data_IF_170687560289
#
_entry.id   IF_170687560289
#
_cell.length_a   1.000
_cell.length_b   1.000
_cell.length_c   1.000
_cell.angle_alpha   90.00
_cell.angle_beta   90.00
_cell.angle_gamma   90.00
#
_symmetry.space_group_name_H-M   'P 1'
#
loop_
_entity.id
_entity.type
_entity.pdbx_description
1 polymer ?
#
# COMPACT_ATOMS: atom_id res chain seq x y z
N UNK A 1 -10.05 7.96 3.12
CA UNK A 1 -10.10 6.86 4.36
C UNK A 1 -9.07 6.98 4.68
N UNK A 2 -8.79 5.70 5.71
CA UNK A 2 -7.54 4.75 6.15
C UNK A 2 -7.55 3.39 5.33
N UNK A 3 -6.79 3.63 4.57
CA UNK A 3 -6.64 2.27 3.12
C UNK A 3 -6.08 0.65 4.18
N UNK A 4 -6.07 0.53 5.54
CA UNK A 4 -5.74 -1.00 6.01
C UNK A 4 -4.51 -1.26 4.88
N UNK A 5 -4.94 -3.01 5.27
CA UNK A 5 -4.15 -3.52 4.91
C UNK A 5 -3.38 -3.25 3.26
N UNK A 6 -4.45 -2.82 2.58
CA UNK A 6 -3.99 -2.55 1.08
C UNK A 6 -2.77 -1.60 1.48
N UNK A 7 -2.40 -0.77 2.50
CA UNK A 7 -1.36 -0.10 2.39
C UNK A 7 0.41 -0.46 2.47
N UNK A 8 0.34 -2.05 2.68
CA UNK A 8 1.12 -3.20 2.98
C UNK A 8 2.13 -3.09 1.75
N UNK A 9 1.49 -2.74 0.41
CA UNK A 9 2.04 -2.81 -0.77
C UNK A 9 3.20 -1.60 -0.07
N UNK A 10 3.19 -0.23 -0.01
CA UNK A 10 4.41 0.75 0.10
C UNK A 10 5.34 0.27 0.86
N UNK A 11 4.98 -0.37 2.24
CA UNK A 11 6.11 -0.46 3.32
C UNK A 11 6.96 -1.80 2.84
N UNK A 12 6.51 -2.59 2.08
CA UNK A 12 6.98 -4.01 1.73
C UNK A 12 7.81 -3.76 0.28
N UNK A 13 7.22 -2.90 -0.88
CA UNK A 13 8.08 -2.79 -1.60
C UNK A 13 8.83 -1.84 -1.55
N UNK A 14 8.97 -0.92 -0.50
CA UNK A 14 10.00 0.40 -0.24
C UNK A 14 11.17 -0.61 0.35
N UNK A 15 11.12 -1.76 1.41
CA UNK A 15 12.03 -2.44 1.76
C UNK A 15 12.54 -3.39 1.07
N UNK A 16 12.19 -3.71 -0.14
CA UNK A 16 12.04 -4.86 -1.24
C UNK A 16 13.23 -3.88 -2.22
N UNK A 17 12.97 -2.80 -2.28
CA UNK A 17 13.55 -1.95 -2.93
C UNK A 17 14.64 -1.41 -2.42
N UNK A 18 15.36 -0.73 -0.74
CA UNK A 18 15.74 -0.51 -0.10
C UNK A 18 16.97 -1.89 -0.05
N UNK A 19 16.72 -3.11 -0.30
CA UNK A 19 17.24 -4.35 0.25
C UNK A 19 17.42 -4.28 1.63
N UNK A 20 16.45 -4.01 2.08
CA UNK A 20 16.71 -3.90 3.92
C UNK A 20 15.95 -5.46 4.37
N UNK A 21 14.80 -5.99 3.30
CA UNK A 21 14.12 -7.48 3.20
C UNK A 21 14.39 -8.04 1.89
N UNK A 22 14.43 -9.41 2.05
CA UNK A 22 13.95 -10.10 0.44
C UNK A 22 13.02 -10.43 0.92
N UNK A 23 12.31 -11.28 -0.57
CA UNK A 23 10.65 -11.99 0.03
C UNK A 23 11.08 -13.86 1.05
N UNK A 24 12.00 -13.96 0.70
CA UNK A 24 12.70 -14.99 1.97
C UNK A 24 13.01 -14.92 3.59
N UNK A 25 13.04 -13.28 3.97
CA UNK A 25 13.27 -13.05 5.24
C UNK A 25 12.36 -13.41 5.97
N UNK A 26 12.54 -13.83 7.00
CA UNK A 26 11.65 -14.49 8.36
C UNK A 26 11.56 -13.89 9.41
N UNK A 27 10.00 -13.43 10.09
CA UNK A 27 9.76 -12.38 10.69
C UNK A 27 8.79 -12.92 11.81
N UNK A 28 9.35 -12.97 13.53
CA UNK A 28 8.58 -13.89 14.09
C UNK A 28 7.08 -13.09 14.23
N UNK A 29 6.00 -13.16 14.29
CA UNK A 29 4.74 -12.58 14.27
C UNK A 29 3.96 -12.71 15.56
N UNK A 30 4.76 -12.98 16.66
CA UNK A 30 4.54 -13.24 17.80
C UNK A 30 3.23 -13.83 18.59
N UNK A 31 2.69 -15.30 17.08
CA UNK A 31 1.38 -15.55 17.53
C UNK A 31 0.50 -14.85 17.93
N UNK A 32 0.60 -13.36 17.23
CA UNK A 32 -0.92 -12.44 16.85
C UNK A 32 -0.55 -11.08 17.54
N UNK A 33 0.09 -11.50 19.03
CA UNK A 33 0.09 -10.21 19.33
C UNK A 33 1.85 -9.57 20.02
N UNK A 34 1.77 -8.41 19.46
CA UNK A 34 3.09 -7.76 19.73
C UNK A 34 3.48 -6.15 20.65
N UNK A 35 3.84 -6.44 21.49
CA UNK A 35 3.82 -4.93 22.32
C UNK A 35 4.52 -4.66 21.79
N UNK A 36 4.27 -2.93 21.65
CA UNK A 36 5.56 -1.99 20.83
C UNK A 36 5.30 -0.50 21.27
N UNK A 37 5.88 -0.06 21.83
CA UNK A 37 5.29 1.57 22.23
C UNK A 37 4.89 1.89 23.23
N UNK A 38 4.00 0.93 24.22
CA UNK A 38 2.95 0.94 25.17
C UNK A 38 1.78 0.82 24.17
N UNK A 39 1.56 -0.07 23.54
CA UNK A 39 0.16 -0.67 22.45
C UNK A 39 0.69 -1.86 22.09
N UNK A 40 -0.39 -3.27 22.10
CA UNK A 40 -0.47 -4.39 21.66
C UNK A 40 -1.11 -4.04 20.39
N UNK A 41 -0.16 -4.31 19.26
CA UNK A 41 -0.62 -4.62 17.58
C UNK A 41 -1.24 -6.11 17.51
N UNK A 42 -2.12 -6.36 16.79
CA UNK A 42 -2.75 -7.67 16.90
C UNK A 42 -2.93 -8.02 15.20
N UNK A 43 -2.83 -9.20 15.21
CA UNK A 43 -2.90 -9.92 13.82
C UNK A 43 -4.35 -10.49 14.11
N UNK A 44 -4.86 -10.50 12.44
CA UNK A 44 -6.20 -11.46 12.27
C UNK A 44 -6.54 -12.57 13.19
N UNK A 45 -4.99 -13.39 12.61
CA UNK A 45 -4.81 -14.69 12.86
C UNK A 45 -3.49 -14.89 13.84
N UNK A 46 -3.14 -16.14 14.37
CA UNK A 46 -2.49 -16.26 15.30
C UNK A 46 -1.30 -16.88 14.13
N UNK A 47 -0.48 -16.05 14.11
CA UNK A 47 1.24 -16.48 13.05
C UNK A 47 2.02 -16.43 14.07
N UNK A 48 3.20 -17.68 13.85
CA UNK A 48 4.20 -17.39 14.58
C UNK A 48 5.28 -16.73 13.01
N UNK A 49 6.22 -17.16 12.93
CA UNK A 49 7.00 -17.54 11.87
C UNK A 49 6.55 -17.16 10.32
N UNK A 50 6.68 -15.85 9.70
CA UNK A 50 6.38 -15.42 8.55
C UNK A 50 7.30 -15.02 7.63
N UNK A 51 7.50 -15.12 6.49
CA UNK A 51 8.10 -14.45 5.41
C UNK A 51 7.50 -13.32 5.11
N UNK A 52 8.84 -12.62 4.13
CA UNK A 52 8.32 -11.58 3.80
C UNK A 52 6.67 -11.75 2.88
N UNK A 53 6.56 -12.76 1.84
CA UNK A 53 6.07 -13.10 0.87
C UNK A 53 4.95 -13.48 1.58
N UNK A 54 4.63 -14.75 2.97
CA UNK A 54 3.82 -14.69 3.67
C UNK A 54 2.93 -14.14 4.50
N UNK A 55 3.76 -12.91 4.92
CA UNK A 55 3.33 -11.82 5.26
C UNK A 55 2.77 -10.75 4.66
N UNK A 56 2.48 -11.03 3.28
CA UNK A 56 1.64 -10.25 2.29
C UNK A 56 0.54 -11.15 2.19
N UNK A 57 0.92 -12.53 2.11
CA UNK A 57 -0.15 -13.49 1.08
C UNK A 57 -1.44 -13.50 2.90
N UNK A 58 -0.68 -13.55 3.64
CA UNK A 58 -1.51 -13.58 5.19
C UNK A 58 -2.12 -12.60 5.50
N UNK A 59 -1.60 -11.18 5.29
CA UNK A 59 -1.91 -9.60 5.62
C UNK A 59 -1.79 -9.62 6.90
N UNK A 60 -0.37 -9.94 7.37
CA UNK A 60 -0.29 -10.17 9.03
C UNK A 60 0.21 -8.44 9.15
N UNK A 61 -0.89 -7.80 10.13
CA UNK A 61 -0.07 -6.57 10.54
C UNK A 61 0.74 -6.58 11.36
N UNK A 62 1.51 -7.71 12.23
CA UNK A 62 2.59 -7.60 12.85
C UNK A 62 3.79 -7.66 11.84
N UNK A 63 4.10 -8.49 10.94
CA UNK A 63 4.97 -8.58 10.15
C UNK A 63 5.40 -7.72 9.64
N UNK A 64 4.08 -6.49 8.77
CA UNK A 64 3.92 -5.49 8.45
C UNK A 64 4.65 -4.37 9.42
N UNK A 65 4.14 -4.12 10.42
CA UNK A 65 5.25 -3.70 11.20
C UNK A 65 6.65 -3.20 11.60
N UNK A 66 6.67 -4.67 11.72
CA UNK A 66 8.37 -5.21 12.07
C UNK A 66 9.08 -4.71 10.79
N UNK A 67 8.79 -5.07 9.62
CA UNK A 67 9.35 -4.54 8.21
C UNK A 67 9.05 -2.71 8.03
N UNK A 68 8.17 -2.27 8.53
CA UNK A 68 8.18 -0.90 9.00
C UNK A 68 9.64 0.09 9.75
N UNK A 69 9.46 -1.17 10.88
CA UNK A 69 10.57 -0.27 11.78
C UNK A 69 11.71 -0.91 11.32
N UNK A 70 12.54 -1.96 10.57
CA UNK A 70 13.66 -2.55 10.23
C UNK A 70 13.36 -1.22 8.90
N UNK A 71 12.84 -1.18 8.22
CA UNK A 71 12.70 0.07 7.26
C UNK A 71 13.14 1.43 7.52
N UNK A 72 12.84 1.58 8.79
CA UNK A 72 12.86 3.06 9.76
C UNK A 72 11.50 4.33 8.97
N UNK A 73 11.42 5.32 10.22
CA UNK A 73 10.65 6.21 10.02
C UNK A 73 10.72 6.98 8.43
N UNK A 74 12.07 7.32 8.72
CA UNK A 74 12.07 8.76 7.48
C UNK A 74 12.30 7.57 6.26
N UNK A 75 12.85 6.46 6.08
CA UNK A 75 12.49 5.73 4.74
C UNK A 75 11.09 5.63 4.57
N UNK A 76 10.16 4.93 5.37
CA UNK A 76 9.20 4.78 4.75
C UNK A 76 7.83 6.14 4.70
N UNK A 77 8.46 6.91 5.57
CA UNK A 77 7.72 7.99 4.73
C UNK A 77 8.25 8.86 3.55
N UNK A 78 9.38 8.82 3.01
CA UNK A 78 10.27 8.94 1.90
C UNK A 78 9.30 8.55 0.75
N UNK A 79 8.85 6.64 0.84
CA UNK A 79 8.08 6.03 0.25
C UNK A 79 6.50 6.48 0.17
N UNK A 80 6.10 6.93 1.39
CA UNK A 80 4.89 7.69 1.06
C UNK A 80 5.02 8.55 0.08
N UNK A 81 5.59 9.58 0.56
CA UNK A 81 5.28 10.81 -0.01
C UNK A 81 6.16 10.46 -2.17
N UNK A 82 6.39 9.03 -1.95
CA UNK A 82 7.30 8.98 -3.95
C UNK A 82 6.00 8.32 -4.03
N UNK A 83 5.16 8.06 -3.75
CA UNK A 83 3.69 6.89 -4.10
C UNK A 83 2.93 8.07 -4.06
N UNK A 84 3.15 9.38 -4.20
CA UNK A 84 1.90 10.16 -4.10
C UNK A 84 0.99 11.27 -2.73
N UNK A 85 1.68 9.98 -1.92
CA UNK A 85 0.37 10.05 -0.34
C UNK A 85 0.27 11.40 0.17
N UNK A 86 -0.31 11.87 0.26
CA UNK A 86 -0.52 13.30 1.01
C UNK A 86 -0.80 14.33 -0.31
N UNK A 87 -0.66 14.32 -1.31
CA UNK A 87 -0.58 15.38 -2.42
C UNK A 87 -1.79 15.32 -3.11
N UNK A 88 -2.31 16.29 -3.99
CA UNK A 88 -3.39 15.82 -4.72
C UNK A 88 -2.64 15.05 -6.38
N UNK A 89 -3.37 14.67 -7.17
CA UNK A 89 -3.11 13.35 -8.19
C UNK A 89 -2.57 14.55 -9.75
N UNK A 90 -2.79 16.06 -9.35
CA UNK A 90 -3.37 16.60 -10.52
C UNK A 90 -4.64 16.24 -11.79
N UNK A 91 -5.35 15.14 -11.53
CA UNK A 91 -6.49 14.98 -12.24
C UNK A 91 -7.39 16.29 -12.52
N UNK A 92 -7.66 16.21 -13.35
CA UNK A 92 -8.37 17.91 -13.90
C UNK A 92 -10.10 17.57 -13.42
N UNK A 93 -10.00 17.25 -12.01
CA UNK A 93 -11.39 17.28 -11.38
C UNK A 93 -11.81 17.86 -10.48
N UNK A 94 -12.94 18.65 -10.03
CA UNK A 94 -13.21 19.32 -9.25
C UNK A 94 -13.30 18.86 -7.61
N UNK A 95 -12.75 19.56 -6.40
CA UNK A 95 -13.27 18.42 -5.19
C UNK A 95 -12.00 17.05 -4.70
N UNK A 96 -10.93 17.27 -5.96
CA UNK A 96 -9.75 16.42 -5.01
C UNK A 96 -9.29 16.85 -3.99
N UNK A 97 -9.01 16.28 -2.70
CA UNK A 97 -8.76 16.15 -1.36
C UNK A 97 -7.17 15.62 -1.48
N UNK A 98 -6.22 16.03 -0.78
CA UNK A 98 -4.61 15.08 -0.86
C UNK A 98 -4.43 14.24 0.07
N UNK A 99 -5.40 13.66 0.71
CA UNK A 99 -5.18 13.01 2.53
C UNK A 99 -4.63 13.91 3.30
N UNK A 100 -4.32 13.00 4.30
CA UNK A 100 -3.51 13.11 5.42
C UNK A 100 -2.08 12.32 5.87
N UNK A 101 -0.87 12.80 5.10
CA UNK A 101 0.29 11.94 5.91
C UNK A 101 0.79 13.36 6.52
N UNK A 102 1.33 13.03 7.91
CA UNK A 102 2.28 13.92 9.18
C UNK A 102 3.14 14.08 8.74
N UNK A 103 4.13 14.46 8.60
CA UNK A 103 5.75 14.36 8.80
C UNK A 103 5.76 13.91 9.51
N UNK A 104 7.09 13.15 9.70
CA UNK A 104 8.00 12.08 10.69
C UNK A 104 8.06 12.57 12.07
N UNK A 105 8.10 14.03 12.26
CA UNK A 105 8.20 15.02 13.46
C UNK A 105 7.29 14.86 14.18
N UNK A 106 6.10 14.66 13.55
CA UNK A 106 4.66 14.27 14.21
C UNK A 106 4.05 12.88 14.29
N UNK A 107 4.89 12.15 14.10
CA UNK A 107 4.84 11.04 14.67
C UNK A 107 5.31 10.62 15.95
N UNK A 108 4.08 9.84 16.38
CA UNK A 108 3.89 8.71 17.75
C UNK A 108 4.93 8.00 17.95
N UNK A 109 5.86 7.39 18.66
CA UNK A 109 6.70 5.99 18.85
C UNK A 109 5.86 4.79 18.33
N UNK A 110 4.86 4.42 18.08
CA UNK A 110 3.97 3.68 17.72
C UNK A 110 3.39 3.87 15.76
N UNK A 111 3.39 5.31 15.39
CA UNK A 111 3.25 5.43 14.60
C UNK A 111 4.29 4.67 13.50
N UNK A 112 5.68 4.42 13.53
CA UNK A 112 6.29 3.54 12.55
C UNK A 112 5.32 2.03 12.71
N UNK A 113 4.98 1.54 13.56
CA UNK A 113 3.97 0.06 13.34
C UNK A 113 2.81 0.27 13.08
N UNK A 114 2.00 1.49 13.39
CA UNK A 114 0.87 1.39 12.67
C UNK A 114 0.85 1.89 11.32
N UNK A 115 1.69 2.72 10.76
CA UNK A 115 1.41 3.17 9.26
C UNK A 115 1.95 2.22 8.22
N UNK A 116 2.38 0.92 8.43
CA UNK A 116 2.82 -0.18 7.50
C UNK A 116 1.31 -0.89 7.40
N UNK A 117 0.64 -1.01 8.31
CA UNK A 117 -0.41 -1.84 8.78
C UNK A 117 -1.75 -0.49 7.93
N UNK A 118 -1.54 0.91 7.19
CA UNK A 118 -2.82 1.41 6.84
C UNK A 118 -3.48 2.25 8.01
N UNK A 119 -2.96 2.42 9.65
CA UNK A 119 -3.62 3.53 10.14
C UNK A 119 -3.05 4.12 10.34
N UNK A 120 -3.48 5.52 10.53
CA UNK A 120 -2.54 6.61 10.91
C UNK A 120 -2.19 7.41 9.91
N UNK A 121 -2.87 7.44 8.91
CA UNK A 121 -2.56 7.85 7.66
C UNK A 121 -3.95 7.83 7.28
N UNK A 122 -4.74 9.03 5.87
CA UNK A 122 -5.94 8.66 5.40
C UNK A 122 -5.30 9.45 3.76
N UNK A 123 -5.80 8.44 2.91
CA UNK A 123 -5.53 8.34 1.40
C UNK A 123 -7.01 8.65 0.93
N UNK A 124 -6.52 8.74 -0.61
CA UNK A 124 -7.59 8.81 -1.55
C UNK A 124 -8.22 7.15 -1.80
N UNK A 125 -8.99 6.96 -2.91
CA UNK A 125 -9.05 5.57 -3.96
C UNK A 125 -8.18 5.89 -5.07
N UNK A 126 -8.41 7.36 -5.00
CA UNK A 126 -7.48 7.36 -7.04
C UNK A 126 -5.73 7.53 -6.16
N UNK A 127 -5.49 7.83 -4.98
CA UNK A 127 -4.14 7.73 -4.46
C UNK A 127 -3.56 6.10 -4.71
N UNK A 128 -4.06 5.24 -3.65
CA UNK A 128 -3.98 3.50 -3.98
C UNK A 128 -4.29 3.40 -5.22
N UNK A 129 -4.95 3.54 -5.92
CA UNK A 129 -5.35 3.13 -7.28
C UNK A 129 -3.98 3.25 -8.29
N UNK A 130 -3.15 4.59 -8.28
CA UNK A 130 -2.26 5.31 -8.60
C UNK A 130 -0.81 4.19 -8.11
N UNK A 131 -0.96 4.19 -6.84
CA UNK A 131 0.15 3.33 -6.15
C UNK A 131 0.17 1.73 -6.83
N UNK A 132 -0.93 0.78 -6.51
CA UNK A 132 -0.91 -0.18 -7.20
C UNK A 132 -0.34 -0.39 -8.38
N UNK A 133 -1.47 1.04 -9.68
CA UNK A 133 -1.05 0.83 -10.59
C UNK A 133 0.75 0.88 -10.92
N UNK A 134 1.61 1.88 -10.07
CA UNK A 134 2.88 2.29 -9.96
C UNK A 134 3.79 0.68 -9.80
N UNK A 135 3.45 -0.08 -9.48
CA UNK A 135 3.73 -1.43 -9.13
C UNK A 135 3.94 -2.25 -10.36
N UNK A 136 2.62 -2.34 -10.66
CA UNK A 136 1.61 -3.15 -12.17
C UNK A 136 2.72 -2.20 -13.16
N UNK A 137 2.93 -1.43 -13.32
CA UNK A 137 4.14 -0.51 -14.20
C UNK A 137 5.56 -0.62 -13.64
N UNK A 138 6.15 -1.55 -13.28
CA UNK A 138 7.74 -1.56 -12.94
C UNK A 138 7.94 -0.78 -11.99
N UNK A 139 7.33 0.09 -11.25
CA UNK A 139 7.64 1.26 -10.53
C UNK A 139 7.48 2.72 -10.65
N UNK A 140 7.03 2.57 -12.14
CA UNK A 140 7.24 4.03 -12.87
C UNK A 140 5.42 4.60 -12.11
N UNK A 141 5.53 5.24 -11.49
CA UNK A 141 4.28 6.27 -11.46
C UNK A 141 4.29 7.05 -12.54
N UNK A 142 2.24 7.04 -12.87
CA UNK A 142 2.17 7.79 -14.17
C UNK A 142 1.07 8.85 -13.35
N UNK A 143 1.35 9.74 -13.84
CA UNK A 143 -0.33 11.19 -13.78
C UNK A 143 -1.46 10.59 -14.14
N UNK A 144 -2.67 10.42 -13.32
CA UNK A 144 -3.78 9.64 -13.85
C UNK A 144 -4.45 10.92 -14.90
N UNK A 145 -5.03 10.70 -15.93
CA UNK A 145 -5.44 10.56 -17.06
C UNK A 145 -7.05 10.38 -17.20
N UNK A 146 -7.97 11.38 -18.05
CA UNK A 146 -9.57 10.69 -18.21
C UNK A 146 -9.90 10.79 -19.43
N UNK A 147 -8.79 11.99 -20.41
CA UNK A 147 -9.24 12.35 -21.98
C UNK A 147 -8.10 11.64 -22.20
N UNK A 148 -8.19 10.96 -23.50
CA UNK A 148 -6.91 10.07 -24.09
C UNK A 148 -7.01 11.69 -25.66
N UNK A 149 -7.94 12.19 -25.98
CA UNK A 149 -8.09 12.90 -27.17
C UNK A 149 -9.27 13.99 -27.41
N UNK A 150 -9.61 14.75 -27.55
CA UNK A 150 -10.37 15.50 -28.38
C UNK A 150 -10.75 15.25 -29.64
N UNK A 151 -11.85 15.56 -30.29
CA UNK A 151 -12.03 15.14 -32.02
C UNK A 151 -13.29 16.12 -32.19
N UNK A 152 -13.10 16.64 -33.68
CA UNK A 152 -14.67 17.43 -33.96
C UNK A 152 -15.35 16.84 -34.01
N UNK A 153 -16.45 17.16 -35.19
CA UNK A 153 -17.55 16.58 -35.39
C UNK A 153 -17.38 15.72 -36.75
N UNK A 154 -16.03 15.45 -37.17
CA UNK A 154 -15.79 14.40 -38.47
C UNK A 154 -14.83 13.49 -37.98
N UNK A 155 -14.62 13.22 -36.53
CA UNK A 155 -13.97 12.39 -35.54
C UNK A 155 -12.22 12.34 -36.03
N UNK A 156 -12.08 13.50 -36.85
CA UNK A 156 -10.38 14.45 -36.86
C UNK A 156 -9.84 14.43 -35.44
N UNK A 157 -8.90 13.99 -34.91
CA UNK A 157 -7.98 14.20 -33.55
C UNK A 157 -7.78 15.91 -33.97
N UNK A 158 -8.35 16.59 -32.80
CA UNK A 158 -7.68 18.02 -32.66
C UNK A 158 -7.06 18.07 -31.75
N UNK A 159 -6.21 17.49 -30.51
CA UNK A 159 -5.91 17.60 -29.23
C UNK A 159 -5.86 15.77 -28.60
N UNK A 160 -4.59 16.01 -28.23
CA UNK A 160 -4.02 14.07 -27.96
C UNK A 160 -3.35 14.77 -26.58
N UNK A 161 -4.05 13.65 -25.60
CA UNK A 161 -2.96 13.88 -24.37
C UNK A 161 -2.12 12.85 -24.05
N UNK A 162 -1.01 12.83 -24.19
CA UNK A 162 -0.58 11.18 -23.91
C UNK A 162 0.04 10.96 -22.71
N UNK A 163 0.05 9.71 -22.32
CA UNK A 163 0.42 9.47 -20.67
C UNK A 163 1.73 10.03 -20.24
N UNK A 164 1.83 10.42 -19.11
CA UNK A 164 2.99 11.50 -18.71
C UNK A 164 3.57 10.43 -17.26
N UNK A 165 4.51 10.70 -17.28
CA UNK A 165 5.38 10.02 -16.17
C UNK A 165 5.86 11.01 -15.18
N UNK A 166 5.43 10.37 -14.32
CA UNK A 166 5.96 11.63 -13.09
C UNK A 166 6.99 11.05 -12.28
N UNK A 167 7.48 9.72 -11.91
CA UNK A 167 8.76 9.06 -11.18
C UNK A 167 8.48 7.44 -11.26
N UNK A 168 9.99 7.54 -11.21
CA UNK A 168 10.66 5.97 -10.46
C UNK A 168 10.34 6.43 -9.22
N UNK A 169 9.25 5.14 -8.83
CA UNK A 169 9.20 4.98 -7.23
C UNK A 169 10.27 4.17 -6.90
N UNK A 170 9.87 2.75 -6.96
CA UNK A 170 11.09 1.74 -6.67
C UNK A 170 11.50 1.07 -8.21
N UNK A 171 12.41 0.50 -8.28
CA UNK A 171 13.21 -0.08 -9.27
C UNK A 171 12.07 -1.23 -9.81
N UNK A 172 12.37 -1.58 -10.87
CA UNK A 172 11.58 -2.74 -11.88
C UNK A 172 11.70 -3.96 -10.73
N UNK A 173 13.39 -4.11 -10.40
CA UNK A 173 12.89 -5.34 -9.81
C UNK A 173 12.50 -5.81 -8.39
N UNK A 174 12.19 -4.62 -7.81
CA UNK A 174 11.71 -4.24 -6.77
C UNK A 174 10.01 -4.54 -7.02
N UNK A 175 9.49 -4.01 -8.23
CA UNK A 175 7.97 -3.82 -8.21
C UNK A 175 7.72 -5.54 -9.31
N UNK A 176 8.08 -6.10 -9.60
CA UNK A 176 8.46 -7.48 -9.97
C UNK A 176 8.33 -8.53 -8.67
N UNK A 177 9.18 -8.28 -7.59
CA UNK A 177 9.60 -9.14 -6.16
C UNK A 177 8.01 -8.71 -5.41
N UNK A 178 7.42 -7.71 -5.74
CA UNK A 178 6.25 -7.58 -4.78
C UNK A 178 4.93 -8.16 -5.85
N UNK A 179 4.74 -7.58 -7.30
CA UNK A 179 3.78 -8.87 -7.58
C UNK A 179 4.06 -9.84 -8.10
N UNK A 180 5.12 -10.32 -7.55
CA UNK A 180 5.36 -11.94 -7.05
C UNK A 180 4.91 -11.92 -6.03
N UNK A 181 5.04 -11.39 -5.01
CA UNK A 181 4.31 -11.31 -3.66
C UNK A 181 2.80 -11.24 -3.51
N UNK A 182 2.26 -10.27 -4.51
CA UNK A 182 0.52 -10.01 -4.78
C UNK A 182 -0.26 -10.97 -5.43
N UNK A 183 0.47 -12.11 -6.45
CA UNK A 183 0.10 -13.08 -7.03
C UNK A 183 -0.21 -14.24 -5.79
N UNK A 184 0.67 -14.67 -4.57
CA UNK A 184 0.32 -14.99 -3.83
C UNK A 184 -1.13 -14.91 -2.53
N UNK A 185 -1.55 -13.64 -2.79
CA UNK A 185 -2.40 -13.26 -1.96
C UNK A 185 -3.99 -14.02 -2.89
N UNK A 186 -4.00 -14.22 -3.90
CA UNK A 186 -4.87 -14.93 -4.74
C UNK A 186 -4.56 -16.02 -4.51
N UNK A 187 -3.70 -16.63 -4.58
CA UNK A 187 -3.80 -18.06 -4.09
C UNK A 187 -5.01 -18.82 -3.51
N UNK A 188 -5.31 -20.06 -3.13
CA UNK A 188 -6.09 -20.88 -2.68
C UNK A 188 -5.50 -20.80 -0.84
N UNK A 189 -4.15 -20.32 -0.61
CA UNK A 189 -3.55 -19.84 0.77
C UNK A 189 -3.54 -18.19 1.07
N UNK A 190 -4.10 -17.62 0.22
CA UNK A 190 -4.02 -16.05 0.52
C UNK A 190 -6.01 -15.49 0.55
N UNK A 191 -5.66 -14.30 1.46
CA UNK A 191 -6.71 -13.90 1.93
C UNK A 191 -7.39 -13.06 0.89
N UNK A 192 -6.89 -12.81 -0.29
CA UNK A 192 -8.28 -12.99 -1.59
C UNK A 192 -8.32 -14.10 -2.38
N UNK A 193 -8.67 -15.19 -1.82
CA UNK A 193 -8.73 -16.48 -2.65
C UNK A 193 -9.97 -16.15 -3.90
N UNK A 194 -10.51 -15.55 -3.46
CA UNK A 194 -12.56 -15.07 -3.84
C UNK A 194 -11.90 -14.19 -5.01
N UNK A 195 -10.77 -14.15 -5.54
CA UNK A 195 -10.56 -12.91 -6.70
C UNK A 195 -10.28 -13.75 -7.44
N UNK A 196 -9.56 -15.14 -7.73
CA UNK A 196 -8.90 -15.71 -8.43
C UNK A 196 -9.75 -16.20 -9.94
N UNK A 197 -9.39 -15.73 -11.05
CA UNK A 197 -9.83 -15.49 -12.67
C UNK A 197 -9.45 -17.10 -12.96
N UNK A 198 -10.03 -17.86 -13.85
CA UNK A 198 -9.73 -19.09 -14.17
C UNK A 198 -9.01 -18.93 -15.46
N UNK A 199 -9.15 -18.00 -16.22
CA UNK A 199 -8.03 -17.85 -17.36
C UNK A 199 -7.00 -16.74 -17.40
N UNK A 200 -6.68 -16.13 -16.60
CA UNK A 200 -6.13 -15.01 -15.86
C UNK A 200 -5.13 -15.13 -14.70
N UNK A 201 -3.94 -14.49 -15.09
CA UNK A 201 -3.22 -14.36 -13.20
C UNK A 201 -3.84 -13.02 -12.87
N UNK A 202 -4.48 -13.26 -11.42
CA UNK A 202 -4.36 -12.03 -10.79
C UNK A 202 -3.52 -12.07 -9.43
N UNK A 203 -3.04 -10.23 -9.38
CA UNK A 203 -1.94 -10.15 -8.37
C UNK A 203 -3.13 -8.89 -7.67
N UNK A 204 -3.48 -8.80 -6.04
CA UNK A 204 -3.83 -8.17 -5.47
C UNK A 204 -3.44 -7.64 -3.87
N UNK A 205 -4.41 -7.13 -3.35
CA UNK A 205 -3.76 -7.13 -2.02
C UNK A 205 -5.15 -6.77 -0.75
N UNK A 206 -5.83 -7.37 -0.24
CA UNK A 206 -6.87 -7.20 0.19
C UNK A 206 -6.80 -6.19 1.47
N UNK A 207 -7.70 -5.55 1.77
CA UNK A 207 -7.85 -4.31 2.91
C UNK A 207 -9.43 -4.57 3.54
N UNK A 208 -9.30 -4.26 4.94
CA UNK A 208 -10.23 -4.63 5.84
C UNK A 208 -9.43 -2.83 7.01
N UNK A 209 -10.21 -1.86 6.75
CA UNK A 209 -10.14 -0.76 7.71
C UNK A 209 -11.24 -0.41 8.38
N UNK A 210 -11.01 -0.57 10.22
CA UNK A 210 -11.88 -0.20 11.13
C UNK A 210 -12.26 1.00 11.11
N UNK A 211 -13.40 1.41 11.22
CA UNK A 211 -14.03 2.73 11.34
C UNK A 211 -13.54 3.21 12.64
N UNK A 212 -12.63 4.58 12.26
CA UNK A 212 -12.37 5.18 13.84
C UNK A 212 -13.52 5.61 15.00
N UNK A 213 -13.91 5.90 15.82
CA UNK A 213 -14.55 6.61 16.93
C UNK A 213 -13.98 7.51 17.31
N UNK A 214 -13.06 8.31 16.90
CA UNK A 214 -12.40 9.62 17.24
C UNK A 214 -11.65 9.41 18.35
N UNK A 215 -11.92 10.06 19.59
CA UNK A 215 -10.58 10.19 20.66
C UNK A 215 -10.59 9.00 21.01
N UNK A 216 -11.95 7.83 21.11
CA UNK A 216 -11.88 6.52 21.92
C UNK A 216 -11.65 5.72 20.73
N UNK A 217 -10.40 5.59 19.84
CA UNK A 217 -9.97 4.41 18.93
C UNK A 217 -10.85 4.40 18.07
N UNK A 218 -10.90 2.86 17.78
CA UNK A 218 -11.43 2.41 16.79
C UNK A 218 -12.70 1.47 17.35
N UNK A 219 -13.92 1.43 16.53
CA UNK A 219 -15.12 0.91 16.74
C UNK A 219 -15.14 -0.04 16.59
N UNK A 220 -15.24 -1.39 17.84
CA UNK A 220 -15.42 -2.70 17.97
C UNK A 220 -16.30 -2.97 16.67
N UNK A 221 -15.59 -3.87 15.40
CA UNK A 221 -16.13 -4.84 14.71
C UNK A 221 -17.12 -4.01 13.76
N UNK A 222 -16.92 -2.78 13.30
CA UNK A 222 -17.35 -2.22 12.36
C UNK A 222 -16.12 -1.57 11.36
N UNK A 223 -16.39 -1.71 10.39
CA UNK A 223 -15.20 -1.77 8.82
C UNK A 223 -15.83 -0.92 7.84
#
# INVERSE_FOLDING_TARGET
>A
VEPGSTFKIVVVSGALNDRAVSLADVFDCEHGHFAFAGRVLHDHESYGALSVQNIITKSSNIGAAKIGIRLGQNRLYDYIRNYGFGTRTGLPLQGEVSGIVHPVKKWSKVSIAQIPMGQGIAVTSLQMMMAMSAIANNGMLMQPMIVDRLEDRDQKVVAKYPPQRVRQVISESAAELMVKALKTVVSPEGTGAKAALEHYTAAGKTGTAQKSGGPDGYLPGKY
#
